data_IF_819899938773
#
_entry.id   IF_819899938773
#
_cell.length_a   1.000
_cell.length_b   1.000
_cell.length_c   1.000
_cell.angle_alpha   90.00
_cell.angle_beta   90.00
_cell.angle_gamma   90.00
#
_symmetry.space_group_name_H-M   'P 1'
#
loop_
_entity.id
_entity.type
_entity.pdbx_description
1 polymer ?
#
# COMPACT_ATOMS: atom_id res chain seq x y z
N UNK A 1 55.78 -17.28 -55.93
CA UNK A 1 55.96 -18.34 -54.47
C UNK A 1 55.77 -17.90 -53.29
N UNK A 2 54.74 -18.26 -52.78
CA UNK A 2 54.22 -17.33 -51.06
C UNK A 2 54.94 -16.78 -50.36
N UNK A 3 53.90 -15.31 -50.35
CA UNK A 3 53.76 -14.82 -49.56
C UNK A 3 53.60 -15.15 -47.96
N UNK A 4 54.60 -15.12 -47.02
CA UNK A 4 54.31 -15.91 -45.74
C UNK A 4 54.15 -14.54 -44.81
N UNK A 5 52.87 -14.73 -44.73
CA UNK A 5 51.36 -14.04 -43.56
C UNK A 5 51.77 -14.43 -42.39
N UNK A 6 52.88 -13.75 -40.91
CA UNK A 6 52.49 -14.68 -39.75
C UNK A 6 51.35 -14.10 -39.45
N UNK A 7 50.53 -15.27 -39.16
CA UNK A 7 49.15 -14.92 -38.06
C UNK A 7 50.15 -15.28 -36.73
N UNK A 8 49.53 -13.79 -35.81
CA UNK A 8 49.37 -14.20 -34.13
C UNK A 8 49.40 -13.13 -33.82
N UNK A 9 47.55 -12.90 -33.86
CA UNK A 9 46.69 -12.55 -32.54
C UNK A 9 45.40 -13.02 -32.58
N UNK A 10 45.13 -14.26 -32.48
CA UNK A 10 43.42 -14.38 -32.78
C UNK A 10 42.94 -13.77 -30.82
N UNK A 11 42.47 -12.63 -30.81
CA UNK A 11 41.43 -12.41 -29.83
C UNK A 11 40.31 -13.61 -29.47
N UNK A 12 40.50 -14.36 -28.63
CA UNK A 12 39.27 -15.36 -28.72
C UNK A 12 38.30 -14.67 -27.34
N UNK A 13 37.29 -13.70 -28.02
CA UNK A 13 36.43 -13.44 -27.41
C UNK A 13 35.33 -14.12 -27.15
N UNK A 14 35.90 -14.85 -25.62
CA UNK A 14 34.98 -15.73 -25.16
C UNK A 14 34.03 -14.82 -23.96
N UNK A 15 32.25 -15.01 -25.09
CA UNK A 15 31.43 -14.88 -25.02
C UNK A 15 31.09 -15.62 -23.76
N UNK A 16 31.30 -15.16 -22.12
CA UNK A 16 30.28 -15.98 -21.01
C UNK A 16 29.21 -15.25 -21.12
N UNK A 17 28.32 -17.15 -20.22
CA UNK A 17 27.05 -17.25 -20.69
C UNK A 17 26.04 -15.90 -20.02
N UNK A 18 25.05 -15.10 -20.08
CA UNK A 18 24.45 -14.37 -19.78
C UNK A 18 24.20 -14.37 -18.22
N UNK A 19 24.67 -13.93 -17.05
CA UNK A 19 24.16 -13.77 -15.67
C UNK A 19 22.76 -14.47 -15.47
N UNK A 20 21.88 -15.11 -14.52
CA UNK A 20 20.59 -15.51 -14.58
C UNK A 20 20.21 -14.51 -13.89
N UNK A 21 18.60 -14.29 -14.48
CA UNK A 21 18.31 -13.12 -14.33
C UNK A 21 17.70 -12.93 -12.41
N UNK A 22 18.30 -11.89 -11.79
CA UNK A 22 17.06 -11.52 -10.30
C UNK A 22 16.08 -12.29 -10.63
N UNK A 23 16.02 -12.91 -9.09
CA UNK A 23 14.80 -13.30 -8.56
C UNK A 23 13.69 -12.24 -8.59
N UNK A 24 12.50 -12.28 -9.32
CA UNK A 24 11.15 -11.38 -9.10
C UNK A 24 11.27 -10.89 -7.42
N UNK A 25 11.06 -9.49 -7.25
CA UNK A 25 10.49 -9.24 -6.20
C UNK A 25 9.52 -9.60 -5.30
N UNK A 26 9.56 -9.79 -4.08
CA UNK A 26 8.36 -10.87 -3.14
C UNK A 26 7.58 -9.77 -3.38
N UNK A 27 6.01 -10.40 -3.33
CA UNK A 27 4.70 -9.50 -3.24
C UNK A 27 4.88 -8.65 -2.14
N UNK A 28 3.87 -7.25 -2.31
CA UNK A 28 3.92 -6.78 -1.21
C UNK A 28 3.17 -7.62 -0.17
N UNK A 29 3.12 -6.98 1.28
CA UNK A 29 2.78 -7.65 2.21
C UNK A 29 1.13 -7.49 2.26
N UNK A 30 0.37 -8.06 3.05
CA UNK A 30 -1.18 -7.88 3.10
C UNK A 30 -1.26 -6.27 4.09
N UNK A 31 -1.77 -5.49 3.95
CA UNK A 31 -2.32 -4.40 4.66
C UNK A 31 -3.14 -4.78 5.59
N UNK A 32 -2.23 -4.77 7.10
CA UNK A 32 -2.95 -5.37 8.54
C UNK A 32 -4.34 -4.42 9.02
N UNK A 33 -5.02 -5.36 9.29
CA UNK A 33 -6.25 -4.46 9.53
C UNK A 33 -6.52 -3.64 10.96
N UNK A 34 -7.38 -2.77 11.11
CA UNK A 34 -7.60 -1.69 11.85
C UNK A 34 -8.54 -1.43 12.42
N UNK A 35 -8.68 -1.40 14.02
CA UNK A 35 -9.90 -0.18 14.10
C UNK A 35 -9.10 0.19 15.28
N UNK A 36 -10.42 1.82 15.14
CA UNK A 36 -10.09 2.78 16.14
C UNK A 36 -11.42 2.86 16.89
N UNK A 37 -12.00 3.84 17.83
CA UNK A 37 -13.39 4.25 17.96
C UNK A 37 -12.76 5.37 19.44
N UNK A 38 -13.72 6.32 19.16
CA UNK A 38 -13.74 7.07 20.45
C UNK A 38 -14.94 7.62 20.44
N UNK A 39 -15.78 8.24 21.30
CA UNK A 39 -16.81 9.36 21.59
C UNK A 39 -16.50 9.87 23.16
N UNK A 40 -17.03 11.11 22.94
CA UNK A 40 -16.99 12.32 23.77
C UNK A 40 -18.58 12.74 24.03
N UNK A 41 -19.16 12.77 25.44
CA UNK A 41 -20.16 12.96 25.90
C UNK A 41 -19.87 13.94 27.00
N UNK A 42 -19.82 15.39 26.23
CA UNK A 42 -20.14 16.39 27.55
C UNK A 42 -21.98 16.98 27.60
N UNK A 43 -22.31 16.98 28.79
CA UNK A 43 -23.56 17.06 28.91
C UNK A 43 -23.71 18.64 29.60
N UNK A 44 -22.52 19.41 29.40
CA UNK A 44 -22.48 21.25 30.22
C UNK A 44 -22.86 21.66 28.94
N UNK A 45 -21.96 21.27 27.75
CA UNK A 45 -22.08 21.88 26.23
C UNK A 45 -22.80 21.23 25.44
N UNK A 46 -23.67 20.14 25.94
CA UNK A 46 -24.45 19.68 24.77
C UNK A 46 -23.57 18.67 23.64
N UNK A 47 -22.49 18.53 23.83
CA UNK A 47 -22.15 17.71 22.68
C UNK A 47 -22.03 16.22 22.97
N UNK A 48 -22.08 15.73 21.88
CA UNK A 48 -22.28 14.21 21.29
C UNK A 48 -21.82 13.78 20.03
N UNK A 49 -20.16 13.63 20.54
CA UNK A 49 -19.54 13.09 19.23
C UNK A 49 -18.89 11.41 19.26
N UNK A 50 -18.82 10.93 18.41
CA UNK A 50 -18.47 9.17 18.04
C UNK A 50 -18.08 9.28 17.08
N UNK A 51 -16.83 8.33 16.85
CA UNK A 51 -16.56 8.12 15.25
C UNK A 51 -16.28 6.33 15.87
N UNK A 52 -16.17 5.99 14.69
CA UNK A 52 -15.45 4.36 14.50
C UNK A 52 -15.32 3.99 13.13
N UNK A 53 -14.27 3.25 13.08
CA UNK A 53 -14.00 2.88 11.51
C UNK A 53 -13.26 1.31 11.69
N UNK A 54 -12.92 0.42 11.00
CA UNK A 54 -12.44 -0.72 10.70
C UNK A 54 -11.92 -0.94 9.21
N UNK A 55 -10.80 -1.30 9.06
CA UNK A 55 -10.51 -1.77 8.15
C UNK A 55 -10.20 -3.16 8.06
N UNK A 56 -10.94 -4.28 7.24
CA UNK A 56 -10.69 -5.28 6.88
C UNK A 56 -10.78 -5.82 5.89
N UNK A 57 -10.04 -7.00 5.65
CA UNK A 57 -9.78 -7.60 4.31
C UNK A 57 -10.17 -6.46 2.54
N UNK A 58 -9.61 -5.64 2.80
CA UNK A 58 -9.26 -4.31 1.95
C UNK A 58 -10.33 -3.08 1.82
N UNK A 59 -10.95 -3.57 2.37
CA UNK A 59 -12.34 -2.79 2.69
C UNK A 59 -12.03 -1.71 4.25
N UNK A 60 -12.56 -0.63 3.79
CA UNK A 60 -12.78 0.44 5.25
C UNK A 60 -13.97 0.48 5.34
N UNK A 61 -14.50 0.58 6.82
CA UNK A 61 -15.83 0.85 6.66
C UNK A 61 -15.89 1.70 8.33
N UNK A 62 -16.66 2.76 8.34
CA UNK A 62 -16.85 3.41 9.28
C UNK A 62 -18.20 4.60 9.41
N UNK A 63 -18.20 4.52 10.62
CA UNK A 63 -19.34 5.45 11.01
C UNK A 63 -19.11 6.75 11.84
N UNK A 64 -19.42 7.91 11.81
CA UNK A 64 -19.12 9.28 12.72
C UNK A 64 -20.70 9.92 12.82
N UNK A 65 -20.79 10.62 14.15
CA UNK A 65 -21.71 11.08 14.53
C UNK A 65 -21.60 12.66 14.71
N UNK A 66 -22.28 13.38 14.40
CA UNK A 66 -22.23 14.91 14.02
C UNK A 66 -23.68 15.53 14.79
N UNK A 67 -23.44 16.51 15.74
CA UNK A 67 -24.59 17.71 15.97
C UNK A 67 -24.61 18.29 15.18
N UNK A 68 -26.08 18.57 14.36
CA UNK A 68 -26.24 19.32 13.60
C UNK A 68 -27.26 20.72 14.07
N UNK A 69 -27.26 22.15 13.36
CA UNK A 69 -27.31 23.04 13.52
C UNK A 69 -29.13 22.93 14.41
N UNK A 70 -30.34 22.04 13.97
CA UNK A 70 -31.41 21.64 14.30
C UNK A 70 -31.59 20.96 15.96
N UNK A 71 -30.33 20.66 16.67
CA UNK A 71 -29.60 20.10 17.70
C UNK A 71 -29.96 18.47 18.00
N UNK A 72 -29.95 18.24 16.85
CA UNK A 72 -30.36 16.65 16.07
C UNK A 72 -29.06 15.62 15.88
N UNK A 73 -28.26 15.02 16.79
CA UNK A 73 -27.71 13.93 16.03
C UNK A 73 -27.87 13.40 14.86
N UNK A 74 -26.87 13.49 13.61
CA UNK A 74 -26.96 12.80 12.74
C UNK A 74 -25.85 11.95 12.73
N UNK A 75 -25.79 10.43 12.24
CA UNK A 75 -24.92 9.00 12.15
C UNK A 75 -25.19 8.95 10.66
N UNK A 76 -23.41 9.32 10.40
CA UNK A 76 -23.62 9.42 9.06
C UNK A 76 -22.64 7.89 8.42
N UNK A 77 -22.76 7.04 7.91
CA UNK A 77 -22.17 5.59 7.43
C UNK A 77 -21.46 5.95 6.40
N UNK A 78 -20.58 5.29 6.03
CA UNK A 78 -19.25 4.99 5.14
C UNK A 78 -18.46 3.63 4.59
N UNK A 79 -18.27 3.37 3.41
CA UNK A 79 -17.56 2.30 2.94
C UNK A 79 -16.71 3.05 2.02
N UNK A 80 -15.38 2.13 2.22
CA UNK A 80 -14.56 2.66 0.71
C UNK A 80 -13.77 0.92 0.16
N UNK A 81 -14.12 0.72 -0.89
CA UNK A 81 -13.29 -0.61 -1.75
C UNK A 81 -12.13 -0.60 -2.23
#
# INVERSE_FOLDING_TARGET
>A
VVSRFGIKNSVVVSYGAPAPLPPPPPPPSPIPPYAYNYAVLDAESGNDFSAEEEAKHGAVSGQYKVLRADGKIMTVSYTVE
#
